data_IF_678502016243
#
_entry.id   IF_678502016243
#
_cell.length_a   1.000
_cell.length_b   1.000
_cell.length_c   1.000
_cell.angle_alpha   90.00
_cell.angle_beta   90.00
_cell.angle_gamma   90.00
#
_symmetry.space_group_name_H-M   'P 1'
#
loop_
_entity.id
_entity.type
_entity.pdbx_description
1 polymer ?
#
# COMPACT_ATOMS: atom_id res chain seq x y z
N UNK A 1 -4.37 10.35 -19.94
CA UNK A 1 -3.36 8.94 -19.91
C UNK A 1 -2.25 9.29 -19.85
N UNK A 2 -1.66 9.84 -20.94
CA UNK A 2 -0.29 10.36 -21.31
C UNK A 2 0.76 10.69 -20.30
N UNK A 3 -0.16 12.03 -19.87
CA UNK A 3 0.85 12.94 -18.60
C UNK A 3 1.07 12.38 -17.43
N UNK A 4 -0.08 11.54 -16.89
CA UNK A 4 0.20 10.65 -15.85
C UNK A 4 1.51 9.49 -16.27
N UNK A 5 1.38 8.60 -16.59
CA UNK A 5 2.49 8.40 -17.30
C UNK A 5 3.85 8.37 -17.41
N UNK A 6 4.14 9.71 -18.07
CA UNK A 6 5.07 10.55 -18.31
C UNK A 6 5.78 11.20 -16.90
N UNK A 7 4.82 11.68 -15.76
CA UNK A 7 5.86 12.06 -14.75
C UNK A 7 5.92 10.97 -13.98
N UNK A 8 5.03 10.13 -13.67
CA UNK A 8 5.35 8.62 -13.13
C UNK A 8 6.94 7.95 -13.60
N UNK A 9 7.21 7.84 -14.74
CA UNK A 9 8.32 6.95 -15.48
C UNK A 9 9.60 8.50 -15.00
N UNK A 10 9.06 9.81 -15.06
CA UNK A 10 9.98 11.01 -14.50
C UNK A 10 10.39 10.30 -13.09
N UNK A 11 9.59 10.58 -11.98
CA UNK A 11 10.09 10.21 -10.86
C UNK A 11 10.78 8.87 -10.36
N UNK A 12 10.50 7.76 -11.34
CA UNK A 12 11.42 6.47 -11.49
C UNK A 12 12.64 7.18 -11.43
N UNK A 13 13.35 8.02 -13.14
CA UNK A 13 14.48 8.37 -13.14
C UNK A 13 15.21 9.22 -12.00
N UNK A 14 14.40 10.31 -11.41
CA UNK A 14 15.02 11.03 -10.76
C UNK A 14 15.42 9.92 -9.39
N UNK A 15 14.37 9.06 -8.83
CA UNK A 15 14.48 8.63 -7.78
C UNK A 15 15.76 7.60 -8.26
N UNK A 16 15.92 6.60 -9.23
CA UNK A 16 17.29 6.28 -10.13
C UNK A 16 18.66 7.09 -9.86
N UNK A 17 18.30 8.22 -10.00
CA UNK A 17 19.86 9.18 -9.89
C UNK A 17 20.37 9.71 -8.55
N UNK A 18 19.32 9.07 -7.75
CA UNK A 18 19.44 9.64 -6.23
C UNK A 18 19.29 11.68 -5.78
N UNK A 19 18.16 12.03 -6.80
CA UNK A 19 17.22 13.24 -6.77
C UNK A 19 16.23 12.95 -6.04
N UNK A 20 16.07 13.12 -4.88
CA UNK A 20 14.94 12.63 -3.80
C UNK A 20 14.08 13.62 -3.70
N UNK A 21 14.51 15.00 -3.67
CA UNK A 21 13.71 16.12 -3.70
C UNK A 21 12.79 16.59 -5.29
N UNK A 22 13.78 16.33 -6.18
CA UNK A 22 12.94 16.34 -7.46
C UNK A 22 11.57 15.05 -7.69
N UNK A 23 12.16 13.74 -7.36
CA UNK A 23 11.61 13.18 -7.00
C UNK A 23 9.86 12.72 -6.35
N UNK A 24 10.30 13.69 -5.11
CA UNK A 24 8.61 14.42 -4.42
C UNK A 24 8.02 15.42 -5.24
N UNK A 25 8.91 16.31 -6.00
CA UNK A 25 7.90 17.22 -6.53
C UNK A 25 7.60 16.35 -7.76
N UNK A 26 7.87 15.46 -8.09
CA UNK A 26 6.89 14.68 -9.28
C UNK A 26 5.93 13.64 -8.78
N UNK A 27 6.17 13.47 -7.39
CA UNK A 27 4.99 12.49 -6.73
C UNK A 27 3.71 13.68 -6.58
N UNK A 28 4.12 14.74 -5.96
CA UNK A 28 3.49 15.87 -5.78
C UNK A 28 2.86 16.24 -6.91
N UNK A 29 3.07 16.28 -7.99
CA UNK A 29 2.54 16.83 -9.35
C UNK A 29 1.62 15.75 -9.83
N UNK A 30 1.91 14.32 -9.90
CA UNK A 30 1.31 12.76 -9.87
C UNK A 30 0.16 12.70 -9.46
N UNK A 31 -0.17 13.36 -7.75
CA UNK A 31 -1.07 13.27 -7.04
C UNK A 31 -2.02 14.34 -7.36
N UNK A 32 -1.54 15.52 -7.66
CA UNK A 32 -2.41 16.56 -8.25
C UNK A 32 -3.24 16.20 -9.80
N UNK A 33 -2.30 15.93 -10.85
CA UNK A 33 -2.89 15.25 -11.81
C UNK A 33 -4.10 14.11 -11.78
N UNK A 34 -3.73 13.37 -10.89
CA UNK A 34 -4.76 12.13 -10.20
C UNK A 34 -6.32 12.97 -10.29
N UNK A 35 -5.69 13.54 -9.25
CA UNK A 35 -7.08 14.40 -8.15
C UNK A 35 -7.66 15.18 -9.54
N UNK A 36 -7.22 16.13 -10.53
CA UNK A 36 -7.82 16.52 -11.78
C UNK A 36 -8.48 15.86 -12.38
N UNK A 37 -7.52 14.80 -12.83
CA UNK A 37 -8.04 13.90 -14.10
C UNK A 37 -8.92 12.83 -13.26
N UNK A 38 -9.45 12.30 -12.43
CA UNK A 38 -10.68 11.50 -11.62
C UNK A 38 -10.29 12.32 -10.25
N UNK A 39 -11.23 13.73 -10.29
CA UNK A 39 -11.86 13.78 -9.16
C UNK A 39 -12.72 13.05 -8.10
N UNK A 40 -12.42 12.82 -6.47
CA UNK A 40 -13.43 11.80 -5.90
C UNK A 40 -14.47 12.33 -5.27
N UNK A 41 -15.25 13.57 -5.96
CA UNK A 41 -16.57 14.07 -5.45
C UNK A 41 -17.59 14.18 -6.66
N UNK A 42 -17.23 13.36 -8.04
CA UNK A 42 -18.44 13.67 -9.07
C UNK A 42 -18.19 11.80 -9.62
N UNK A 43 -19.78 11.76 -10.39
CA UNK A 43 -19.99 10.81 -10.82
C UNK A 43 -19.98 11.10 -12.22
N UNK A 44 -18.35 10.65 -13.09
CA UNK A 44 -17.83 10.91 -13.77
C UNK A 44 -18.69 9.96 -15.27
N UNK A 45 -19.74 10.06 -15.89
CA UNK A 45 -20.05 9.37 -16.44
C UNK A 45 -19.49 9.51 -18.02
N UNK A 46 -18.44 9.93 -17.77
CA UNK A 46 -17.39 10.13 -19.53
C UNK A 46 -16.15 9.76 -19.63
N UNK A 47 -15.75 8.97 -18.45
CA UNK A 47 -13.78 8.30 -18.32
C UNK A 47 -14.34 6.91 -18.54
N UNK A 48 -13.76 5.99 -19.03
CA UNK A 48 -13.05 4.64 -19.36
C UNK A 48 -12.84 4.42 -17.88
N UNK A 49 -13.21 3.42 -17.50
CA UNK A 49 -12.93 2.88 -15.97
C UNK A 49 -11.43 2.39 -15.96
N UNK A 50 -10.93 2.13 -17.42
CA UNK A 50 -9.41 1.33 -17.62
C UNK A 50 -8.24 2.57 -17.59
N UNK A 51 -8.81 3.87 -17.83
CA UNK A 51 -8.19 4.93 -17.75
C UNK A 51 -8.04 5.20 -16.79
N UNK A 52 -9.04 5.40 -15.91
CA UNK A 52 -8.80 5.48 -13.92
C UNK A 52 -8.04 4.35 -13.17
N UNK A 53 -8.43 3.20 -13.77
CA UNK A 53 -7.36 1.89 -12.83
C UNK A 53 -6.20 2.58 -13.34
N UNK A 54 -5.55 2.53 -14.48
CA UNK A 54 -4.36 2.66 -15.05
C UNK A 54 -3.99 4.31 -14.45
N UNK A 55 -4.30 5.17 -14.12
CA UNK A 55 -3.98 6.33 -13.80
C UNK A 55 -3.77 5.97 -11.84
N UNK A 56 -4.57 5.00 -11.16
CA UNK A 56 -4.45 4.31 -9.66
C UNK A 56 -2.90 3.41 -10.06
N UNK A 57 -3.01 3.18 -10.67
CA UNK A 57 -1.51 1.81 -11.37
C UNK A 57 -0.31 2.95 -10.96
N UNK A 58 -0.44 3.52 -12.12
CA UNK A 58 0.74 4.67 -11.92
C UNK A 58 1.14 4.82 -10.59
N UNK A 59 -0.17 5.47 -10.15
CA UNK A 59 0.33 6.53 -8.73
C UNK A 59 0.34 5.64 -7.92
N UNK A 60 -0.56 4.44 -7.82
CA UNK A 60 0.16 3.26 -6.64
C UNK A 60 1.68 2.50 -6.51
N UNK A 61 2.12 2.33 -8.01
CA UNK A 61 3.40 1.61 -7.98
C UNK A 61 4.61 3.00 -8.02
N UNK A 62 4.72 4.15 -8.25
CA UNK A 62 5.21 4.83 -8.20
C UNK A 62 5.42 5.50 -7.07
N UNK A 63 4.57 5.73 -5.89
CA UNK A 63 4.55 6.06 -5.07
C UNK A 63 4.86 4.99 -3.81
N UNK A 64 4.87 3.60 -4.25
CA UNK A 64 4.75 2.46 -3.29
C UNK A 64 6.56 2.41 -3.42
N UNK A 65 6.97 2.39 -4.68
CA UNK A 65 8.44 2.18 -5.08
C UNK A 65 9.22 3.60 -4.39
N UNK A 66 8.99 4.37 -4.36
CA UNK A 66 9.08 6.19 -3.75
C UNK A 66 9.49 5.31 -2.32
N UNK A 67 8.04 5.26 -1.57
CA UNK A 67 8.49 5.47 -0.10
C UNK A 67 9.17 4.09 0.54
N UNK A 68 9.74 3.16 -0.46
CA UNK A 68 9.89 2.09 0.09
C UNK A 68 11.48 2.61 -0.64
N UNK A 69 11.72 3.47 -1.22
CA UNK A 69 13.01 3.84 -1.27
C UNK A 69 13.17 5.06 -0.49
N UNK A 70 12.04 5.88 -0.11
CA UNK A 70 12.95 6.95 1.28
C UNK A 70 12.90 6.30 2.62
N UNK A 71 12.23 5.65 2.47
CA UNK A 71 12.31 4.87 4.30
C UNK A 71 13.65 4.06 4.11
N UNK A 72 14.16 3.74 3.43
CA UNK A 72 15.75 2.71 3.44
C UNK A 72 16.31 3.88 4.27
N UNK A 73 16.32 5.17 3.00
CA UNK A 73 17.30 6.50 3.17
C UNK A 73 17.03 6.84 4.79
N UNK A 74 15.77 6.89 5.26
CA UNK A 74 15.69 7.54 6.49
C UNK A 74 16.54 6.20 7.77
N UNK A 75 16.00 4.82 7.44
CA UNK A 75 17.09 4.00 7.89
C UNK A 75 18.22 3.44 8.11
N UNK A 76 18.39 4.25 7.17
CA UNK A 76 20.39 4.31 7.21
C UNK A 76 21.30 5.20 7.24
N UNK A 77 22.31 5.55 8.14
CA UNK A 77 22.71 6.42 8.68
C UNK A 77 23.71 6.95 7.81
N UNK A 78 24.32 5.65 7.06
CA UNK A 78 24.80 5.76 5.86
C UNK A 78 24.64 6.87 4.49
N UNK A 79 23.02 6.25 4.50
CA UNK A 79 22.13 7.14 3.46
C UNK A 79 22.22 8.13 3.86
N UNK A 80 21.54 8.28 5.02
CA UNK A 80 21.15 9.92 5.61
C UNK A 80 22.25 10.70 5.14
N UNK A 81 23.55 10.49 5.40
CA UNK A 81 24.75 11.36 5.16
C UNK A 81 25.20 11.38 3.96
N UNK A 82 24.65 10.60 2.70
CA UNK A 82 25.03 10.76 1.47
C UNK A 82 23.84 11.42 1.02
N UNK A 83 22.58 11.66 1.33
CA UNK A 83 21.54 12.32 1.24
C UNK A 83 21.20 14.32 1.73
N UNK A 84 22.69 14.24 2.87
CA UNK A 84 22.45 15.24 3.41
C UNK A 84 22.49 17.29 3.18
N UNK A 85 22.78 17.24 1.65
CA UNK A 85 22.79 18.00 0.91
C UNK A 85 21.55 18.27 -0.04
N UNK A 86 20.53 19.18 0.49
CA UNK A 86 19.29 19.36 -0.98
C UNK A 86 19.00 17.74 -1.27
N UNK A 87 18.13 16.90 0.00
CA UNK A 87 18.31 15.46 0.03
C UNK A 87 18.53 15.03 -1.83
N UNK A 88 19.91 15.07 -2.09
CA UNK A 88 20.43 14.85 -3.56
C UNK A 88 21.82 13.94 -3.26
N UNK A 89 22.10 13.02 -4.04
CA UNK A 89 23.12 12.32 -3.43
C UNK A 89 24.02 12.42 -5.14
N UNK A 90 25.26 12.57 -4.60
CA UNK A 90 26.20 12.69 -6.23
C UNK A 90 25.60 11.14 -6.79
N UNK A 91 25.77 11.40 -7.77
CA UNK A 91 25.04 10.07 -8.68
C UNK A 91 26.76 9.26 -8.46
N UNK A 92 27.85 9.32 -8.97
CA UNK A 92 28.65 8.61 -8.88
C UNK A 92 28.63 7.37 -7.52
N UNK A 93 28.98 8.11 -6.14
CA UNK A 93 28.69 7.94 -4.91
C UNK A 93 27.53 7.48 -4.39
N UNK A 94 26.38 7.21 -5.22
CA UNK A 94 25.12 6.55 -5.16
C UNK A 94 25.31 5.50 -5.62
N UNK A 95 25.53 5.41 -7.25
CA UNK A 95 25.69 4.14 -7.29
C UNK A 95 26.55 3.14 -7.05
N UNK A 96 27.86 3.50 -6.50
CA UNK A 96 28.98 2.66 -5.50
C UNK A 96 28.48 2.53 -4.56
N UNK A 97 27.01 3.12 -4.11
CA UNK A 97 26.87 2.13 -2.70
C UNK A 97 25.72 1.30 -2.81
N UNK A 98 25.13 1.95 -3.68
CA UNK A 98 23.91 0.61 -4.41
C UNK A 98 24.83 -0.88 -4.66
N UNK A 99 26.03 -0.67 -5.71
CA UNK A 99 26.77 -1.72 -6.44
C UNK A 99 27.72 -2.74 -5.01
N UNK A 100 27.85 -1.70 -3.91
CA UNK A 100 28.07 -2.39 -2.81
C UNK A 100 27.11 -3.61 -2.38
N UNK A 101 25.78 -2.43 -2.29
CA UNK A 101 25.23 -3.14 -1.24
C UNK A 101 24.51 -5.22 -2.00
N UNK A 102 24.69 -4.81 -3.29
CA UNK A 102 24.39 -5.54 -4.52
C UNK A 102 25.70 -6.97 -4.48
N UNK A 103 26.61 -6.56 -4.15
CA UNK A 103 27.92 -7.33 -3.98
C UNK A 103 28.00 -7.76 -1.97
N UNK A 104 27.09 -7.38 -1.47
CA UNK A 104 27.13 -7.64 0.03
C UNK A 104 25.94 -8.31 0.28
N UNK A 105 25.05 -8.69 -0.95
CA UNK A 105 23.66 -9.66 -0.55
C UNK A 105 22.81 -8.54 0.01
N UNK A 106 23.00 -6.91 0.66
CA UNK A 106 22.18 -6.45 1.52
C UNK A 106 20.61 -6.18 0.82
N UNK A 107 19.84 -6.43 1.56
CA UNK A 107 18.55 -6.53 1.11
C UNK A 107 17.99 -6.98 0.07
N UNK A 108 18.23 -8.08 -0.36
CA UNK A 108 18.27 -8.83 -1.75
C UNK A 108 17.44 -7.60 -2.53
N UNK A 109 18.92 -6.65 -2.74
CA UNK A 109 18.76 -5.80 -3.99
C UNK A 109 19.15 -6.24 -5.43
N UNK A 110 19.13 -7.17 -5.15
CA UNK A 110 19.33 -8.28 -6.84
C UNK A 110 17.47 -8.39 -7.17
N UNK A 111 16.65 -8.65 -6.25
CA UNK A 111 15.55 -9.15 -6.42
C UNK A 111 14.70 -7.43 -6.89
N UNK A 112 14.92 -6.67 -6.41
CA UNK A 112 14.27 -5.28 -6.87
C UNK A 112 15.01 -4.76 -8.41
N UNK A 113 16.39 -4.57 -8.19
CA UNK A 113 17.09 -4.69 -9.67
C UNK A 113 16.44 -5.71 -10.96
N UNK A 114 16.11 -6.58 -10.32
CA UNK A 114 15.48 -7.78 -11.70
C UNK A 114 13.93 -7.33 -11.54
N UNK A 115 13.11 -6.30 -10.59
CA UNK A 115 11.41 -6.14 -10.82
C UNK A 115 11.41 -4.89 -11.42
N UNK A 116 12.76 -4.02 -11.40
CA UNK A 116 12.69 -2.66 -11.85
C UNK A 116 12.94 -2.66 -13.65
N UNK A 117 13.75 -4.51 -14.18
CA UNK A 117 13.36 -4.26 -15.13
C UNK A 117 11.99 -4.70 -16.16
N UNK A 118 10.99 -4.74 -15.40
CA UNK A 118 9.97 -5.18 -16.07
C UNK A 118 8.62 -3.32 -15.52
N UNK A 119 10.02 -2.31 -15.47
CA UNK A 119 8.67 -1.38 -15.56
C UNK A 119 9.16 -0.53 -16.82
N UNK A 120 9.30 -0.94 -17.76
CA UNK A 120 9.27 -0.18 -19.03
C UNK A 120 7.56 -1.46 -19.61
N UNK A 121 7.57 -2.31 -19.44
CA UNK A 121 5.89 -2.83 -19.68
C UNK A 121 4.93 -2.58 -18.66
N UNK A 122 5.10 -2.42 -17.64
CA UNK A 122 4.48 -1.50 -16.56
C UNK A 122 3.76 -0.35 -16.86
N UNK A 123 4.37 0.55 -17.72
CA UNK A 123 4.13 1.49 -18.43
C UNK A 123 3.42 1.82 -19.87
N UNK A 124 3.41 0.17 -20.61
CA UNK A 124 3.40 0.12 -21.82
C UNK A 124 1.81 0.50 -22.13
N UNK A 125 1.75 1.03 -23.27
CA UNK A 125 0.33 1.50 -23.71
C UNK A 125 -0.68 0.08 -24.03
N UNK A 126 -1.73 0.08 -23.03
CA UNK A 126 -2.18 -1.12 -23.58
C UNK A 126 -3.56 -0.65 -24.29
N UNK A 127 -4.30 -2.02 -25.23
CA UNK A 127 -5.19 -1.91 -25.65
C UNK A 127 -6.33 -1.32 -25.35
N UNK A 128 -7.64 -0.29 -25.93
CA UNK A 128 -8.81 -0.04 -25.32
C UNK A 128 -9.72 -1.27 -24.77
N UNK A 129 -9.17 -2.49 -25.50
CA UNK A 129 -10.26 -3.71 -24.90
C UNK A 129 -9.63 -4.66 -23.33
N UNK A 130 -8.34 -3.99 -23.15
CA UNK A 130 -8.00 -4.56 -22.18
C UNK A 130 -9.17 -4.21 -21.06
N UNK A 131 -8.77 -5.97 -20.17
CA UNK A 131 -9.65 -6.16 -18.82
C UNK A 131 -8.51 -6.60 -17.71
N UNK A 132 -8.94 -5.81 -16.29
CA UNK A 132 -7.93 -6.26 -15.28
C UNK A 132 -8.40 -6.79 -14.86
N UNK A 133 -8.48 -8.24 -13.93
CA UNK A 133 -8.51 -9.34 -13.52
C UNK A 133 -8.30 -9.23 -11.28
N UNK A 134 -9.11 -10.06 -10.70
CA UNK A 134 -8.67 -9.94 -9.57
C UNK A 134 -7.03 -10.95 -9.49
N UNK A 135 -6.66 -10.05 -8.51
CA UNK A 135 -5.32 -11.23 -8.38
C UNK A 135 -5.44 -12.00 -6.90
N UNK A 136 -4.51 -12.98 -7.19
CA UNK A 136 -4.41 -14.06 -5.51
C UNK A 136 -3.08 -12.91 -4.88
N UNK A 137 -4.06 -12.28 -3.95
CA UNK A 137 -3.22 -11.27 -2.85
C UNK A 137 -1.97 -11.90 -2.17
N UNK A 138 -2.51 -13.56 -1.71
CA UNK A 138 -1.53 -14.58 -1.54
C UNK A 138 0.06 -13.86 -1.25
N UNK A 139 1.38 -14.21 -2.30
CA UNK A 139 2.15 -13.18 -2.01
C UNK A 139 2.63 -11.87 -1.42
N UNK A 140 1.64 -10.76 -1.55
CA UNK A 140 1.93 -9.92 -0.61
C UNK A 140 1.29 -10.05 0.90
N UNK A 141 0.36 -10.95 1.05
CA UNK A 141 0.35 -10.73 2.16
C UNK A 141 1.25 -12.03 3.32
N UNK A 142 1.99 -12.57 2.46
CA UNK A 142 3.13 -13.53 2.88
C UNK A 142 4.57 -12.01 3.98
N UNK A 143 4.52 -11.14 2.52
CA UNK A 143 4.97 -10.67 2.94
C UNK A 143 4.52 -9.49 3.59
N UNK A 144 3.81 -8.91 3.78
CA UNK A 144 2.93 -7.95 4.96
C UNK A 144 3.26 -8.57 6.07
N UNK A 145 2.80 -9.92 6.58
CA UNK A 145 3.55 -10.80 7.97
C UNK A 145 4.45 -10.69 8.26
N UNK A 146 5.51 -11.06 7.05
CA UNK A 146 7.13 -11.15 7.46
C UNK A 146 7.40 -9.46 7.78
N UNK A 147 7.20 -8.66 7.23
CA UNK A 147 7.25 -7.18 7.94
C UNK A 147 6.97 -6.65 8.76
N UNK A 148 5.77 -7.53 9.25
CA UNK A 148 4.91 -7.29 10.32
C UNK A 148 5.47 -7.62 11.76
N UNK A 149 6.03 -9.22 11.39
CA UNK A 149 6.53 -9.49 12.07
C UNK A 149 8.08 -8.90 12.42
N UNK A 150 8.83 -8.79 11.98
CA UNK A 150 10.05 -7.76 12.01
C UNK A 150 10.15 -6.66 12.71
N UNK A 151 9.15 -5.78 12.37
CA UNK A 151 8.88 -4.53 13.07
C UNK A 151 8.61 -4.84 14.71
N UNK A 152 7.70 -6.07 14.83
CA UNK A 152 7.65 -6.45 15.78
C UNK A 152 8.37 -6.52 17.12
N UNK A 153 9.67 -7.53 16.50
CA UNK A 153 10.70 -8.11 17.02
C UNK A 153 11.69 -6.86 17.62
N UNK A 154 11.98 -5.71 16.14
CA UNK A 154 12.89 -4.50 16.30
C UNK A 154 12.00 -3.88 17.80
N UNK A 155 11.22 -3.88 17.95
CA UNK A 155 10.33 -2.39 18.80
C UNK A 155 10.31 -3.11 20.02
N UNK A 156 10.99 -4.66 20.36
CA UNK A 156 11.19 -5.60 21.59
C UNK A 156 12.35 -4.98 22.22
N UNK A 157 13.33 -5.37 21.14
CA UNK A 157 14.98 -5.36 21.13
C UNK A 157 16.12 -3.86 21.13
N UNK A 158 15.36 -2.61 20.80
CA UNK A 158 15.61 -0.95 20.83
C UNK A 158 17.09 -1.03 20.95
N UNK A 159 17.84 -1.79 21.66
CA UNK A 159 19.20 -1.20 21.94
C UNK A 159 19.98 -2.42 20.98
N UNK A 160 19.93 -2.55 20.15
CA UNK A 160 20.58 -3.22 19.41
C UNK A 160 20.77 -3.36 17.74
N UNK A 161 19.78 -3.39 17.36
CA UNK A 161 19.58 -3.20 16.08
C UNK A 161 19.33 -1.85 15.08
N UNK A 162 20.34 -1.28 13.97
CA UNK A 162 20.02 -0.44 13.15
C UNK A 162 18.58 -0.92 12.26
N UNK A 163 17.55 0.47 12.66
CA UNK A 163 16.29 0.16 11.29
C UNK A 163 16.71 -0.61 9.85
N UNK A 164 17.58 -0.10 9.72
CA UNK A 164 18.41 -0.75 8.02
C UNK A 164 17.78 -2.30 8.60
N UNK A 165 17.37 -3.12 9.78
CA UNK A 165 17.50 -4.65 9.54
C UNK A 165 16.40 -5.02 8.77
N UNK A 166 14.82 -4.40 8.63
CA UNK A 166 14.01 -4.78 7.80
C UNK A 166 14.36 -4.65 6.02
N UNK A 167 15.17 -3.60 5.99
CA UNK A 167 15.71 -3.51 4.56
C UNK A 167 16.87 -4.47 4.56
N UNK A 168 17.95 -4.78 5.34
CA UNK A 168 19.01 -6.52 5.25
C UNK A 168 18.11 -7.08 4.89
N UNK A 169 17.04 -7.28 5.36
CA UNK A 169 16.23 -8.76 5.57
C UNK A 169 15.70 -8.48 4.02
N UNK A 170 15.25 -7.74 3.23
CA UNK A 170 15.05 -7.36 1.86
C UNK A 170 13.15 -7.67 2.06
N UNK A 171 12.96 -7.49 3.13
CA UNK A 171 11.48 -7.54 2.95
C UNK A 171 10.24 -6.69 2.32
N UNK A 172 10.47 -5.42 2.06
CA UNK A 172 10.45 -4.36 0.88
C UNK A 172 10.68 -4.28 -0.54
N UNK A 173 11.73 -5.16 -0.07
CA UNK A 173 12.29 -5.53 -1.83
C UNK A 173 11.47 -6.89 -2.36
N UNK A 174 10.92 -7.52 -2.20
CA UNK A 174 10.56 -8.71 -2.19
C UNK A 174 9.00 -8.17 -2.25
N UNK A 175 8.26 -7.24 -1.27
CA UNK A 175 6.90 -6.69 -1.32
C UNK A 175 6.66 -5.96 -2.73
N UNK A 176 7.60 -5.58 -2.82
CA UNK A 176 8.05 -4.32 -4.17
C UNK A 176 7.74 -5.42 -5.35
N UNK A 177 8.45 -6.56 -5.24
CA UNK A 177 8.10 -7.50 -6.62
C UNK A 177 6.99 -8.55 -6.56
N UNK A 178 6.56 -8.26 -5.55
CA UNK A 178 5.11 -9.24 -5.72
C UNK A 178 3.78 -8.30 -6.28
N UNK A 179 4.33 -6.93 -5.89
CA UNK A 179 3.64 -5.91 -6.60
C UNK A 179 3.52 -5.69 -8.01
N UNK A 180 4.59 -6.03 -8.30
CA UNK A 180 5.03 -5.92 -9.84
C UNK A 180 4.86 -7.11 -10.31
N UNK A 181 4.42 -7.96 -9.69
CA UNK A 181 4.42 -9.69 -10.45
C UNK A 181 3.00 -9.92 -10.71
N UNK A 182 1.90 -8.85 -9.81
CA UNK A 182 0.58 -9.01 -9.48
C UNK A 182 -0.09 -8.24 -10.78
N UNK A 183 0.39 -6.93 -10.66
CA UNK A 183 0.43 -6.24 -12.08
C UNK A 183 -0.27 -7.47 -12.84
N UNK A 184 1.18 -8.00 -13.24
CA UNK A 184 1.27 -8.80 -14.87
C UNK A 184 0.00 -9.88 -14.84
N UNK A 185 -0.32 -10.69 -13.25
CA UNK A 185 -1.35 -11.91 -12.90
C UNK A 185 -2.22 -11.00 -13.30
N UNK A 186 -2.55 -9.62 -13.14
CA UNK A 186 -4.15 -8.94 -13.56
C UNK A 186 -4.54 -8.71 -14.65
N UNK A 187 -3.14 -8.58 -15.46
CA UNK A 187 -3.26 -8.60 -17.32
C UNK A 187 -3.58 -9.72 -17.80
N UNK A 188 -2.76 -10.90 -17.66
CA UNK A 188 -2.30 -12.33 -18.20
C UNK A 188 -3.90 -13.25 -17.17
N UNK A 189 -4.98 -13.39 -17.77
CA UNK A 189 -6.03 -14.32 -17.17
C UNK A 189 -4.98 -15.65 -17.55
N UNK A 190 -4.93 -16.80 -16.54
CA UNK A 190 -4.42 -17.75 -16.76
C UNK A 190 -5.29 -18.82 -16.63
N UNK A 191 -6.28 -19.22 -18.00
CA UNK A 191 -6.88 -19.97 -17.62
C UNK A 191 -6.87 -21.56 -17.28
N UNK A 192 -5.43 -21.86 -17.35
CA UNK A 192 -4.49 -23.04 -17.21
C UNK A 192 -4.06 -23.20 -15.90
N UNK A 193 -4.70 -22.15 -15.48
CA UNK A 193 -4.44 -22.98 -13.52
C UNK A 193 -5.89 -21.81 -12.51
N UNK A 194 -7.06 -21.73 -13.09
CA UNK A 194 -7.99 -21.49 -12.79
C UNK A 194 -8.26 -22.63 -12.63
N UNK A 195 -8.28 -23.28 -12.01
CA UNK A 195 -8.48 -24.36 -11.01
C UNK A 195 -9.18 -24.12 -9.88
N UNK A 196 -10.63 -23.63 -9.94
CA UNK A 196 -11.38 -23.01 -9.33
C UNK A 196 -11.71 -23.62 -7.46
N UNK A 197 -10.70 -22.77 -6.92
CA UNK A 197 -10.50 -22.27 -5.78
C UNK A 197 -10.35 -20.72 -5.66
N UNK A 198 -11.30 -20.24 -5.43
CA UNK A 198 -11.68 -18.73 -4.85
C UNK A 198 -10.42 -18.40 -3.87
N UNK A 199 -9.32 -17.84 -4.03
CA UNK A 199 -8.08 -17.44 -3.72
C UNK A 199 -8.37 -16.98 -2.09
N UNK A 200 -8.37 -17.33 -1.22
CA UNK A 200 -8.66 -16.67 -0.05
C UNK A 200 -8.14 -15.13 0.12
N UNK A 201 -7.83 -14.14 -0.69
CA UNK A 201 -7.22 -13.40 -1.01
C UNK A 201 -7.36 -13.10 -2.05
N UNK A 202 -8.70 -13.10 -2.77
CA UNK A 202 -9.01 -12.19 -4.11
C UNK A 202 -9.47 -10.70 -3.92
N UNK A 203 -8.73 -9.93 -4.86
CA UNK A 203 -9.08 -8.47 -4.73
C UNK A 203 -8.71 -7.97 -6.22
N UNK A 204 -8.64 -6.64 -6.49
CA UNK A 204 -8.39 -5.55 -7.40
C UNK A 204 -6.51 -5.22 -6.67
N UNK A 205 -5.55 -5.37 -8.27
CA UNK A 205 -4.46 -4.85 -7.68
C UNK A 205 -4.66 -3.51 -7.33
N UNK A 206 -5.31 -2.44 -7.10
CA UNK A 206 -5.41 -1.43 -6.70
C UNK A 206 -6.12 -0.96 -5.62
N UNK A 207 -6.70 -1.91 -5.03
CA UNK A 207 -7.25 -2.20 -3.62
C UNK A 207 -5.78 -2.94 -3.16
N UNK A 208 -5.68 -3.99 -3.34
CA UNK A 208 -4.66 -4.30 -2.71
C UNK A 208 -3.47 -3.38 -2.44
N UNK A 209 -3.09 -2.66 -3.21
CA UNK A 209 -1.71 -2.15 -3.13
C UNK A 209 -1.94 -0.41 -2.03
N UNK A 210 -3.46 -0.04 -2.67
CA UNK A 210 -3.84 1.08 -1.50
C UNK A 210 -3.87 0.51 0.00
N UNK A 211 -4.52 -1.06 0.20
CA UNK A 211 -4.42 -1.41 1.10
C UNK A 211 -2.32 -1.64 2.01
N UNK A 212 -2.00 -2.09 1.27
CA UNK A 212 -0.56 -2.63 1.40
C UNK A 212 -0.09 -0.97 2.05
N UNK A 213 -0.85 0.55 1.15
CA UNK A 213 0.32 1.25 1.25
C UNK A 213 -0.59 2.31 2.45
N UNK A 214 -1.63 1.88 3.16
CA UNK A 214 -2.39 2.51 4.00
C UNK A 214 -1.51 1.60 5.10
N UNK A 215 -1.70 0.33 5.29
CA UNK A 215 -1.16 -0.18 6.05
C UNK A 215 0.25 -0.57 6.58
N UNK A 216 1.50 -0.01 5.49
CA UNK A 216 2.91 0.43 5.80
C UNK A 216 3.07 1.75 6.35
N UNK A 217 1.77 3.12 6.39
CA UNK A 217 1.74 3.87 7.12
C UNK A 217 0.88 4.04 8.34
N UNK A 218 -0.11 3.69 7.89
CA UNK A 218 -1.37 3.90 9.28
C UNK A 218 -0.77 3.16 10.54
N UNK A 219 -0.29 1.68 10.39
CA UNK A 219 -0.18 0.69 11.03
C UNK A 219 1.16 0.30 11.23
N UNK A 220 1.78 0.02 10.37
CA UNK A 220 3.52 -0.21 10.68
C UNK A 220 4.08 0.90 10.96
N UNK A 221 3.85 2.38 10.40
CA UNK A 221 4.37 3.58 10.72
C UNK A 221 6.18 3.14 9.75
N UNK A 222 6.37 2.50 8.86
CA UNK A 222 7.49 2.35 8.38
C UNK A 222 8.03 3.16 7.31
N UNK A 223 6.87 4.03 6.29
CA UNK A 223 6.69 4.74 5.69
C UNK A 223 6.85 6.39 5.84
N UNK A 224 7.04 7.65 5.44
CA UNK A 224 8.00 8.30 5.52
C UNK A 224 8.30 8.77 7.05
N UNK A 225 9.00 7.97 7.73
CA UNK A 225 9.51 7.86 8.91
C UNK A 225 8.05 7.98 10.14
N UNK A 226 7.09 7.50 10.19
CA UNK A 226 6.04 7.52 10.69
C UNK A 226 5.37 8.95 10.41
N UNK A 227 5.97 9.55 9.75
CA UNK A 227 4.79 11.00 9.68
C UNK A 227 3.28 10.53 8.74
N UNK A 228 2.34 11.74 9.20
CA UNK A 228 1.31 11.22 8.32
C UNK A 228 1.41 11.47 6.77
N UNK A 229 0.84 10.85 6.25
CA UNK A 229 0.58 10.41 4.63
C UNK A 229 -0.34 11.89 4.22
N UNK A 230 -0.08 12.33 2.76
CA UNK A 230 -0.46 13.26 2.80
C UNK A 230 -2.10 13.20 2.40
N UNK A 231 -2.28 13.98 2.82
CA UNK A 231 -4.37 14.01 2.96
C UNK A 231 -5.26 13.71 1.83
N UNK A 232 -4.48 14.14 0.64
CA UNK A 232 -4.91 13.94 -0.56
C UNK A 232 -4.81 12.80 -0.73
N UNK A 233 -3.55 12.06 -0.98
CA UNK A 233 -3.44 10.58 -1.43
C UNK A 233 -3.70 9.77 -0.55
N UNK A 234 -3.65 9.98 0.72
CA UNK A 234 -4.46 9.18 2.62
C UNK A 234 -6.18 9.26 1.32
N UNK A 235 -6.83 10.18 1.08
CA UNK A 235 -8.23 10.25 0.65
C UNK A 235 -8.52 9.27 -0.45
N UNK A 236 -7.71 9.64 -1.81
CA UNK A 236 -7.21 8.43 -3.56
C UNK A 236 -7.26 6.83 -2.66
N UNK A 237 -6.27 6.53 -1.69
CA UNK A 237 -6.27 5.44 -1.28
C UNK A 237 -7.16 4.57 -0.45
N UNK A 238 -7.95 5.91 0.09
CA UNK A 238 -9.31 5.01 0.89
C UNK A 238 -10.01 5.19 0.38
N UNK A 239 -10.40 6.01 -1.27
CA UNK A 239 -11.40 5.88 -2.31
C UNK A 239 -11.20 4.33 -3.02
N UNK A 240 -10.15 4.37 -3.51
CA UNK A 240 -9.63 2.68 -4.01
C UNK A 240 -10.11 2.17 -3.47
N UNK A 241 -9.38 1.83 -2.14
CA UNK A 241 -10.41 0.58 -1.19
C UNK A 241 -11.27 0.03 -0.63
N UNK A 242 -12.26 1.54 -0.69
CA UNK A 242 -13.81 1.45 -1.13
C UNK A 242 -14.74 1.08 -1.55
N UNK A 243 -14.18 1.63 -2.72
CA UNK A 243 -14.72 1.11 -4.50
C UNK A 243 -14.29 -0.48 -4.34
N UNK A 244 -13.38 -1.33 -4.13
CA UNK A 244 -12.66 -2.59 -4.36
C UNK A 244 -13.55 -3.44 -3.02
N UNK A 245 -13.98 -3.14 -1.88
CA UNK A 245 -14.49 -3.75 -0.64
C UNK A 245 -16.22 -3.71 -1.14
N UNK A 246 -16.78 -2.58 -1.74
CA UNK A 246 -17.72 -2.35 -2.48
C UNK A 246 -18.37 -2.97 -3.48
N UNK A 247 -17.28 -3.44 -4.45
CA UNK A 247 -17.36 -4.13 -5.44
C UNK A 247 -17.41 -5.79 -5.09
N UNK A 248 -17.03 -5.99 -3.80
CA UNK A 248 -16.74 -7.36 -3.34
C UNK A 248 -17.88 -7.47 -2.16
N UNK A 249 -18.95 -6.53 -1.84
CA UNK A 249 -19.56 -7.18 -0.37
C UNK A 249 -20.53 -8.31 -0.63
N UNK A 250 -20.81 -8.52 -2.06
CA UNK A 250 -21.99 -9.01 -2.38
C UNK A 250 -21.20 -10.83 -2.20
N UNK A 251 -20.09 -11.22 -2.23
CA UNK A 251 -19.63 -12.00 -1.82
C UNK A 251 -19.14 -12.80 -0.58
N UNK A 252 -19.21 -11.47 0.34
CA UNK A 252 -18.72 -11.10 1.81
C UNK A 252 -19.28 -12.70 2.60
N UNK A 253 -18.63 -13.26 3.39
CA UNK A 253 -19.33 -14.50 3.76
C UNK A 253 -19.73 -16.12 3.31
N UNK A 254 -19.59 -15.87 1.57
CA UNK A 254 -19.74 -16.92 0.77
C UNK A 254 -18.69 -17.80 0.85
N UNK A 255 -17.20 -16.80 1.07
CA UNK A 255 -15.70 -18.12 0.78
C UNK A 255 -15.44 -17.33 2.29
N UNK A 256 -13.68 -18.58 2.36
CA UNK A 256 -13.10 -17.93 3.52
C UNK A 256 -12.30 -16.98 3.52
N UNK A 257 -12.50 -15.51 2.57
CA UNK A 257 -12.14 -14.87 2.72
C UNK A 257 -12.39 -13.64 3.46
N UNK A 258 -13.15 -14.03 4.62
CA UNK A 258 -14.09 -12.81 5.24
C UNK A 258 -12.76 -12.33 6.54
N UNK A 259 -11.76 -12.99 6.78
CA UNK A 259 -10.92 -12.33 7.82
C UNK A 259 -10.00 -11.10 6.83
N UNK A 260 -9.27 -11.33 5.69
CA UNK A 260 -9.07 -10.39 4.45
C UNK A 260 -10.06 -9.28 4.20
N UNK A 261 -11.54 -9.67 4.32
CA UNK A 261 -12.66 -8.88 3.98
C UNK A 261 -12.32 -7.81 5.55
N UNK A 262 -12.22 -8.33 6.39
CA UNK A 262 -12.14 -7.42 7.87
C UNK A 262 -11.20 -6.24 7.71
N UNK A 263 -9.81 -7.33 7.58
CA UNK A 263 -8.58 -6.67 7.44
C UNK A 263 -8.49 -5.28 6.19
N UNK A 264 -8.98 -5.51 5.48
CA UNK A 264 -9.17 -4.22 4.57
C UNK A 264 -10.36 -3.20 5.10
N UNK A 265 -11.04 -3.55 5.14
CA UNK A 265 -12.06 -2.61 5.89
C UNK A 265 -11.73 -2.03 7.55
N UNK A 266 -11.33 -2.53 7.97
CA UNK A 266 -10.98 -2.12 9.40
C UNK A 266 -9.70 -1.32 9.23
N UNK A 267 -8.85 -1.46 8.39
CA UNK A 267 -7.61 -0.70 7.72
C UNK A 267 -8.11 0.85 7.52
N UNK A 268 -9.11 0.75 6.76
CA UNK A 268 -9.44 2.13 6.65
C UNK A 268 -10.17 2.90 7.19
N UNK A 269 -10.85 2.74 8.64
CA UNK A 269 -11.56 2.93 9.49
C UNK A 269 -10.14 3.46 10.36
N UNK A 270 -9.53 2.44 10.61
CA UNK A 270 -7.66 2.94 11.53
C UNK A 270 -7.20 3.77 10.87
N UNK A 271 -7.22 4.03 9.57
CA UNK A 271 -6.21 4.98 9.09
C UNK A 271 -6.60 6.31 9.05
N UNK A 272 -8.22 6.44 8.50
CA UNK A 272 -9.17 7.67 8.75
C UNK A 272 -9.12 7.87 10.65
N UNK A 273 -9.56 6.95 10.98
CA UNK A 273 -9.42 7.61 13.16
C UNK A 273 -8.08 8.00 13.19
N UNK A 274 -7.03 7.53 12.93
CA UNK A 274 -5.73 7.93 12.99
C UNK A 274 -5.26 9.49 12.34
N UNK A 275 -5.58 9.86 11.38
CA UNK A 275 -5.55 11.05 10.63
C UNK A 275 -6.94 12.08 11.29
N UNK A 276 -7.47 11.34 11.60
CA UNK A 276 -8.88 12.53 12.45
C UNK A 276 -8.36 13.32 13.88
N UNK A 277 -7.49 12.07 14.76
CA UNK A 277 -7.00 12.45 15.77
C UNK A 277 -6.17 13.51 15.47
N UNK A 278 -5.89 13.89 14.89
CA UNK A 278 -4.33 14.96 14.86
C UNK A 278 -5.30 16.54 14.19
N UNK A 279 -5.90 16.39 13.21
CA UNK A 279 -6.76 17.31 12.81
C UNK A 279 -8.10 16.58 12.17
N UNK A 280 -9.04 17.29 12.25
CA UNK A 280 -10.39 17.32 11.82
C UNK A 280 -10.82 17.31 10.16
N UNK A 281 -10.36 16.27 9.52
CA UNK A 281 -11.19 17.05 7.92
C UNK A 281 -12.39 16.50 7.33
N UNK A 282 -13.20 17.35 7.22
CA UNK A 282 -14.33 16.79 7.42
C UNK A 282 -14.92 15.87 5.68
N UNK A 283 -13.65 16.06 5.08
CA UNK A 283 -13.99 15.45 3.76
C UNK A 283 -13.76 13.50 3.74
N UNK A 284 -13.68 13.43 4.86
CA UNK A 284 -13.48 12.14 5.45
C UNK A 284 -14.11 11.53 5.76
N UNK A 285 -15.23 12.49 6.24
CA UNK A 285 -16.58 11.97 6.57
C UNK A 285 -17.47 10.68 6.34
N UNK A 286 -17.46 11.09 4.93
CA UNK A 286 -18.04 9.99 4.14
C UNK A 286 -17.48 9.15 3.95
N UNK A 287 -16.35 8.86 3.92
CA UNK A 287 -15.65 7.64 3.79
C UNK A 287 -15.28 7.10 5.36
N UNK A 288 -15.51 7.76 6.15
CA UNK A 288 -15.58 7.04 7.79
C UNK A 288 -16.89 6.19 7.52
N UNK A 289 -18.20 7.20 7.44
CA UNK A 289 -18.99 6.11 7.50
C UNK A 289 -19.44 5.11 6.41
N UNK A 290 -18.30 5.17 5.13
CA UNK A 290 -18.83 4.08 4.61
C UNK A 290 -17.64 2.58 5.10
N UNK A 291 -16.65 2.92 5.63
CA UNK A 291 -15.92 1.80 6.23
C UNK A 291 -16.06 1.64 7.48
N UNK A 292 -17.30 2.23 8.26
CA UNK A 292 -17.39 1.94 9.60
C UNK A 292 -18.83 0.96 8.96
N UNK A 293 -19.62 1.05 8.06
CA UNK A 293 -20.45 0.13 7.47
C UNK A 293 -20.23 -1.05 6.93
N UNK A 294 -17.93 -0.86 6.48
CA UNK A 294 -17.89 -2.36 5.72
C UNK A 294 -17.94 -3.26 7.40
N UNK A 295 -17.25 -3.02 8.20
CA UNK A 295 -17.03 -3.38 9.30
C UNK A 295 -18.17 -3.42 9.79
N UNK A 296 -19.36 -3.54 10.64
CA UNK A 296 -20.63 -4.01 10.38
C UNK A 296 -21.43 -4.54 9.69
N UNK A 297 -21.17 -4.37 8.79
CA UNK A 297 -21.24 -5.49 7.67
C UNK A 297 -20.98 -7.33 7.69
N UNK A 298 -19.07 -6.78 8.03
CA UNK A 298 -18.62 -8.04 8.37
C UNK A 298 -19.25 -8.48 9.69
N UNK A 299 -19.37 -7.79 10.86
CA UNK A 299 -19.93 -8.50 11.89
C UNK A 299 -21.45 -9.05 12.25
N UNK A 300 -21.89 -8.56 10.94
CA UNK A 300 -23.28 -9.05 11.09
C UNK A 300 -23.43 -10.51 10.20
N UNK A 301 -22.35 -10.62 9.14
CA UNK A 301 -22.18 -11.71 8.88
C UNK A 301 -21.61 -12.89 9.51
N UNK A 302 -20.50 -12.94 10.45
CA UNK A 302 -19.74 -13.22 11.36
C UNK A 302 -20.41 -13.66 12.67
N UNK A 303 -21.09 -12.51 12.89
CA UNK A 303 -21.55 -12.55 14.66
C UNK A 303 -20.82 -12.10 15.76
N UNK A 304 -19.10 -12.04 15.23
CA UNK A 304 -18.27 -11.62 16.45
C UNK A 304 -18.56 -10.08 16.76
N UNK A 305 -17.90 -9.64 18.08
CA UNK A 305 -18.87 -8.23 18.52
C UNK A 305 -17.41 -7.96 19.10
N UNK A 306 -16.55 -9.01 19.81
CA UNK A 306 -15.74 -8.83 20.73
C UNK A 306 -14.45 -8.63 19.80
N UNK A 307 -13.77 -7.28 20.40
CA UNK A 307 -12.32 -7.17 20.10
C UNK A 307 -11.37 -7.83 19.88
N UNK A 308 -11.49 -9.16 20.86
CA UNK A 308 -10.35 -10.19 20.45
C UNK A 308 -10.47 -10.91 19.36
N UNK A 309 -11.42 -11.19 19.45
CA UNK A 309 -12.25 -12.31 18.45
C UNK A 309 -11.49 -11.39 17.03
N UNK A 310 -12.20 -10.14 16.95
CA UNK A 310 -11.75 -9.73 15.52
C UNK A 310 -10.38 -9.10 15.47
N UNK A 311 -9.58 -8.97 16.63
CA UNK A 311 -8.02 -8.88 16.63
C UNK A 311 -7.26 -10.07 15.93
N UNK A 312 -8.13 -11.16 16.49
CA UNK A 312 -7.13 -12.28 15.81
C UNK A 312 -7.65 -13.05 14.41
N UNK A 313 -8.94 -12.13 14.35
CA UNK A 313 -9.07 -12.58 12.35
C UNK A 313 -7.90 -11.30 12.01
N UNK A 314 -7.95 -10.25 12.53
CA UNK A 314 -6.92 -9.13 11.85
C UNK A 314 -5.12 -9.93 12.05
N UNK A 315 -4.96 -10.53 13.20
CA UNK A 315 -4.01 -11.14 12.94
C UNK A 315 -3.47 -12.38 12.01
N UNK A 316 -4.32 -13.15 11.76
CA UNK A 316 -4.59 -14.12 10.70
C UNK A 316 -3.93 -13.75 9.71
N UNK A 317 -4.38 -12.31 8.76
CA UNK A 317 -3.67 -11.65 7.78
C UNK A 317 -2.70 -11.04 8.04
N UNK A 318 -2.35 -10.16 8.28
CA UNK A 318 -1.36 -9.68 8.50
C UNK A 318 -0.86 -8.47 9.47
N UNK A 319 -1.96 -8.12 10.46
CA UNK A 319 -2.19 -7.34 11.37
C UNK A 319 -0.98 -7.56 13.11
N UNK A 320 -0.71 -6.27 12.94
CA UNK A 320 0.77 -6.70 14.30
C UNK A 320 -0.03 -7.33 15.90
N UNK A 321 -0.18 -8.22 16.33
CA UNK A 321 -0.43 -8.62 17.69
C UNK A 321 -0.41 -7.95 18.82
N UNK A 322 0.73 -7.61 19.27
CA UNK A 322 0.81 -6.38 20.10
C UNK A 322 1.39 -4.82 19.91
N UNK A 323 1.75 -4.71 18.60
CA UNK A 323 1.55 -3.41 18.24
C UNK A 323 0.26 -2.45 17.96
N UNK A 324 0.17 -1.08 18.47
CA UNK A 324 -1.02 -0.49 18.37
C UNK A 324 -2.39 -1.26 18.97
N UNK A 325 -2.32 -1.94 19.41
CA UNK A 325 -3.73 -2.89 20.05
C UNK A 325 -4.43 -1.87 20.81
N UNK A 326 -4.05 -1.31 21.72
CA UNK A 326 -5.27 -0.02 22.53
C UNK A 326 -5.48 0.59 21.94
N UNK A 327 -4.79 1.43 20.65
CA UNK A 327 -5.56 2.18 19.65
C UNK A 327 -6.56 1.62 18.60
N UNK A 328 -6.15 -0.10 18.47
CA UNK A 328 -7.19 -0.68 17.23
C UNK A 328 -8.20 -1.23 18.28
N UNK A 329 -8.29 -1.46 19.53
CA UNK A 329 -9.69 -1.49 20.64
C UNK A 329 -10.25 -0.05 20.49
N UNK A 330 -9.90 0.91 21.08
CA UNK A 330 -10.36 2.14 20.95
C UNK A 330 -11.21 2.01 19.64
N UNK A 331 -10.73 1.82 18.32
CA UNK A 331 -11.20 2.18 16.66
C UNK A 331 -12.39 1.31 16.90
N UNK A 332 -11.98 0.06 17.50
CA UNK A 332 -12.99 -1.01 17.11
C UNK A 332 -14.12 -0.55 17.67
N UNK A 333 -14.13 -0.15 19.60
CA UNK A 333 -15.53 0.31 20.09
C UNK A 333 -16.02 1.72 19.50
N UNK A 334 -15.52 2.36 19.07
CA UNK A 334 -16.28 3.27 18.32
C UNK A 334 -16.78 3.19 17.00
N UNK A 335 -16.11 2.09 16.03
CA UNK A 335 -17.04 1.46 15.04
C UNK A 335 -18.30 0.92 15.44
N UNK A 336 -18.05 0.09 15.73
CA UNK A 336 -19.48 -0.93 16.91
C UNK A 336 -20.38 -0.16 17.39
N UNK A 337 -20.05 1.19 18.44
CA UNK A 337 -21.22 1.86 19.28
C UNK A 337 -21.82 2.96 18.43
N UNK A 338 -21.09 3.45 16.95
CA UNK A 338 -21.88 4.35 15.98
C UNK A 338 -22.95 3.82 15.18
N UNK A 339 -23.16 2.35 15.51
CA UNK A 339 -23.93 1.41 14.93
C UNK A 339 -25.11 1.55 15.50
N UNK A 340 -25.23 1.47 16.63
CA UNK A 340 -26.37 1.71 17.71
C UNK A 340 -27.40 2.40 17.62
N UNK A 341 -27.64 3.68 16.90
CA UNK A 341 -28.65 4.47 16.57
C UNK A 341 -30.00 4.29 15.86
#
# INVERSE_FOLDING_TARGET
MTFIRHVSILCFIEASYGNVHDTEAHINGLVNAVHLLSPLDDDFGHRSEIEEELANRYLLLTYYAYQGFKARILGSDSLQNLFRQNNTAEFSTFVSQIYLWKTQNIGHLEMRLNAMKLLPFFFAALPSSTQFHSIDASPLIDCLKHVTASTQTVREDRYKCDPSWEWIEGSDSRLLCATIGSHFSSLFHDDMFSSAHSSKYSTSWSGMCAASSLYMHSVLELWNGGEAIDARLLRRFLSILSRDLSQSASTLGLNDSTDFWLWRAFLGEYSIAKQQANNHDPLLDSLQRAFTGYVDAWKRVTGLTLWEEAHACLVSVAWPATMNYETGRGVWISAIEHTTC
#
